data_IF_197984709945
#
_entry.id   IF_197984709945
#
_cell.length_a   1.000
_cell.length_b   1.000
_cell.length_c   1.000
_cell.angle_alpha   90.00
_cell.angle_beta   90.00
_cell.angle_gamma   90.00
#
_symmetry.space_group_name_H-M   'P 1'
#
loop_
_entity.id
_entity.type
_entity.pdbx_description
1 polymer ?
#
# COMPACT_ATOMS: atom_id res chain seq x y z
N UNK A 1 10.60 -29.55 -12.86
CA UNK A 1 11.89 -29.95 -12.46
C UNK A 1 12.29 -29.07 -11.24
N UNK A 2 12.90 -29.21 -10.40
CA UNK A 2 13.25 -28.83 -8.80
C UNK A 2 13.77 -26.83 -9.45
N UNK A 3 13.67 -26.40 -8.63
CA UNK A 3 13.85 -24.88 -8.43
C UNK A 3 15.27 -24.39 -8.80
N UNK A 4 15.40 -23.37 -9.68
CA UNK A 4 16.72 -23.41 -10.62
C UNK A 4 17.79 -23.02 -9.42
N UNK A 5 17.62 -21.96 -8.34
CA UNK A 5 18.52 -21.03 -7.59
C UNK A 5 18.19 -21.42 -6.37
N UNK A 6 17.18 -21.53 -5.46
CA UNK A 6 16.45 -22.12 -4.29
C UNK A 6 16.84 -23.72 -4.15
N UNK A 7 16.66 -23.90 -2.76
CA UNK A 7 16.73 -25.67 -2.48
C UNK A 7 15.22 -25.98 -2.02
N UNK A 8 14.62 -25.74 -3.32
CA UNK A 8 12.89 -26.34 -3.76
C UNK A 8 12.66 -27.57 -4.58
N UNK A 9 12.53 -28.38 -4.36
CA UNK A 9 12.73 -29.50 -5.12
C UNK A 9 11.32 -29.85 -5.75
N UNK A 10 11.15 -30.12 -6.74
CA UNK A 10 9.63 -30.45 -7.68
C UNK A 10 8.92 -31.41 -6.88
N UNK A 11 9.16 -32.25 -6.09
CA UNK A 11 8.79 -32.95 -4.81
C UNK A 11 8.03 -31.95 -3.73
N UNK A 12 8.90 -31.37 -3.13
CA UNK A 12 8.45 -30.06 -2.26
C UNK A 12 6.72 -29.07 -3.02
N UNK A 13 7.47 -29.06 -4.27
CA UNK A 13 6.26 -27.95 -4.85
C UNK A 13 4.72 -29.08 -4.91
N UNK A 14 4.98 -30.19 -5.14
CA UNK A 14 3.86 -30.74 -4.87
C UNK A 14 2.88 -30.80 -3.80
N UNK A 15 4.27 -31.08 -2.63
CA UNK A 15 3.94 -31.33 -1.41
C UNK A 15 3.15 -30.78 -0.58
N UNK A 16 3.52 -28.82 -0.98
CA UNK A 16 2.71 -28.03 -0.39
C UNK A 16 1.47 -27.55 -1.34
N UNK A 17 1.44 -28.08 -2.50
CA UNK A 17 0.07 -28.05 -2.82
C UNK A 17 -0.67 -29.00 -2.65
N UNK A 18 -0.55 -29.69 -2.14
CA UNK A 18 -1.53 -30.75 -1.13
C UNK A 18 -2.19 -31.09 -0.57
N UNK A 19 -1.90 -29.63 0.12
CA UNK A 19 -2.65 -28.60 1.12
C UNK A 19 -3.87 -28.34 0.93
N UNK A 20 -3.86 -28.34 -0.44
CA UNK A 20 -4.78 -27.24 -0.93
C UNK A 20 -5.63 -28.27 -1.89
N UNK A 21 -5.53 -29.25 -2.33
CA UNK A 21 -5.84 -30.36 -3.24
C UNK A 21 -7.29 -30.96 -2.82
N UNK A 22 -7.73 -31.17 -2.11
CA UNK A 22 -8.69 -31.40 -1.76
C UNK A 22 -9.60 -30.15 -1.28
N UNK A 23 -9.57 -29.39 -1.26
CA UNK A 23 -9.99 -28.63 -0.99
C UNK A 23 -10.89 -27.17 -2.23
N UNK A 24 -10.69 -27.64 -3.66
CA UNK A 24 -11.26 -27.25 -4.71
C UNK A 24 -12.68 -26.85 -5.16
N UNK A 25 -13.78 -26.99 -3.94
CA UNK A 25 -14.93 -27.07 -4.00
C UNK A 25 -15.36 -25.30 -3.22
N UNK A 26 -15.49 -24.52 -4.59
CA UNK A 26 -16.45 -23.41 -4.10
C UNK A 26 -17.62 -23.16 -3.85
N UNK A 27 -18.13 -22.96 -2.74
CA UNK A 27 -19.65 -22.96 -2.78
C UNK A 27 -19.81 -21.32 -2.06
N UNK A 28 -20.85 -20.85 -2.76
CA UNK A 28 -21.84 -19.76 -2.50
C UNK A 28 -22.33 -19.96 -1.39
N UNK A 29 -21.93 -19.16 -0.11
CA UNK A 29 -22.41 -18.55 1.33
C UNK A 29 -23.02 -17.33 1.20
N UNK A 30 -24.27 -17.79 0.96
CA UNK A 30 -25.23 -16.12 0.79
C UNK A 30 -25.38 -16.14 2.16
N UNK A 31 -24.85 -14.51 2.77
CA UNK A 31 -25.31 -13.99 4.49
C UNK A 31 -25.99 -12.59 4.25
N UNK A 32 -27.30 -13.09 3.94
CA UNK A 32 -28.30 -11.67 3.73
C UNK A 32 -27.84 -11.33 2.03
N UNK A 33 -27.63 -10.08 1.67
CA UNK A 33 -27.09 -9.09 0.56
C UNK A 33 -25.71 -10.01 0.41
N UNK A 34 -24.77 -10.15 1.26
CA UNK A 34 -23.71 -10.52 0.68
C UNK A 34 -23.39 -11.97 0.60
N UNK A 35 -22.47 -12.64 -0.98
CA UNK A 35 -22.39 -13.28 -1.19
C UNK A 35 -20.71 -13.27 -0.89
N UNK A 36 -20.66 -14.36 -0.35
CA UNK A 36 -19.20 -15.15 0.04
C UNK A 36 -18.69 -16.00 -0.59
N UNK A 37 -18.04 -16.56 -1.48
CA UNK A 37 -17.09 -17.63 -2.00
C UNK A 37 -16.05 -18.34 -0.65
N UNK A 38 -16.55 -19.49 -0.32
CA UNK A 38 -15.76 -20.21 0.93
C UNK A 38 -15.27 -21.23 -0.11
N UNK A 39 -14.07 -22.12 0.52
CA UNK A 39 -13.49 -23.56 -0.10
C UNK A 39 -14.38 -24.20 0.99
N UNK A 40 -14.55 -25.19 0.69
CA UNK A 40 -15.53 -26.43 1.79
C UNK A 40 -14.16 -27.51 1.08
N UNK A 41 -14.08 -28.23 2.03
CA UNK A 41 -13.32 -29.82 1.64
C UNK A 41 -14.04 -30.30 0.94
N UNK A 42 -13.76 -30.75 0.08
CA UNK A 42 -14.09 -31.77 -1.14
C UNK A 42 -14.06 -33.36 -0.93
N UNK A 43 -14.06 -34.44 -2.01
CA UNK A 43 -13.40 -35.75 -1.31
C UNK A 43 -12.22 -35.57 -1.62
N UNK A 44 -11.67 -36.21 -0.43
CA UNK A 44 -9.76 -36.84 -0.94
C UNK A 44 -9.90 -36.86 -2.16
N UNK A 45 -8.54 -35.58 -2.61
CA UNK A 45 -7.72 -36.40 -3.33
C UNK A 45 -6.40 -36.36 -3.65
N UNK A 46 -5.93 -37.13 -4.43
CA UNK A 46 -4.54 -37.58 -3.96
C UNK A 46 -3.27 -36.53 -4.96
N UNK A 47 -2.57 -36.15 -4.31
CA UNK A 47 -2.04 -35.39 -5.23
C UNK A 47 -0.72 -36.05 -5.88
N UNK A 48 -0.42 -35.90 -7.08
CA UNK A 48 0.42 -36.84 -7.86
C UNK A 48 1.33 -35.38 -8.41
N UNK A 49 3.09 -36.07 -8.15
CA UNK A 49 4.32 -35.29 -8.69
C UNK A 49 3.75 -35.27 -10.36
N UNK A 50 3.72 -34.36 -11.22
CA UNK A 50 3.00 -34.28 -12.34
C UNK A 50 4.96 -34.38 -13.47
N UNK A 51 4.60 -35.87 -14.16
CA UNK A 51 6.26 -35.35 -14.57
C UNK A 51 6.26 -34.28 -15.85
N UNK A 52 7.19 -33.56 -15.81
CA UNK A 52 7.52 -32.43 -16.58
C UNK A 52 6.63 -31.35 -16.32
N UNK A 53 5.61 -31.16 -15.29
CA UNK A 53 4.46 -30.90 -14.72
C UNK A 53 3.09 -30.71 -16.14
N UNK A 54 3.55 -31.81 -16.69
CA UNK A 54 2.31 -32.52 -18.01
C UNK A 54 1.02 -33.07 -16.50
N UNK A 55 -0.28 -32.14 -16.51
CA UNK A 55 -1.06 -32.62 -16.01
C UNK A 55 -1.90 -33.96 -16.52
N UNK A 56 -1.64 -34.65 -17.72
CA UNK A 56 -1.89 -35.81 -18.58
C UNK A 56 -0.92 -37.31 -17.87
N UNK A 57 0.00 -36.47 -17.51
CA UNK A 57 1.02 -37.51 -16.79
C UNK A 57 1.46 -37.68 -15.22
N UNK A 58 0.43 -38.14 -15.02
CA UNK A 58 0.79 -38.18 -13.03
C UNK A 58 1.55 -39.17 -13.17
N UNK A 59 2.88 -39.22 -12.03
CA UNK A 59 3.57 -39.52 -11.38
C UNK A 59 3.59 -40.35 -10.11
N UNK A 60 4.10 -40.29 -9.05
CA UNK A 60 4.21 -40.83 -7.67
C UNK A 60 3.15 -39.63 -6.55
N UNK A 61 2.41 -40.68 -6.15
CA UNK A 61 1.66 -39.82 -4.98
C UNK A 61 2.20 -39.07 -3.88
N UNK A 62 2.14 -38.05 -3.88
CA UNK A 62 2.73 -36.89 -2.88
C UNK A 62 1.91 -36.66 -1.68
N UNK A 63 2.00 -36.70 -0.37
CA UNK A 63 1.48 -36.23 0.48
C UNK A 63 1.93 -34.83 1.27
N UNK A 64 0.77 -33.98 1.77
CA UNK A 64 1.43 -33.11 2.30
C UNK A 64 2.12 -32.72 3.33
N UNK A 65 3.48 -31.81 2.79
CA UNK A 65 4.63 -32.02 3.92
C UNK A 65 5.18 -30.18 3.43
N UNK A 66 5.76 -29.48 4.23
CA UNK A 66 6.51 -28.33 4.59
C UNK A 66 7.87 -28.60 3.62
N UNK A 67 8.41 -27.26 2.99
CA UNK A 67 9.19 -27.26 2.35
C UNK A 67 10.58 -27.18 3.34
N UNK A 68 11.54 -27.94 3.38
CA UNK A 68 12.43 -28.17 4.10
C UNK A 68 13.62 -27.52 4.00
N UNK A 69 13.48 -26.17 3.05
CA UNK A 69 14.16 -25.53 3.91
C UNK A 69 13.96 -24.38 5.20
N UNK A 70 12.64 -24.29 5.34
CA UNK A 70 12.12 -23.43 6.06
C UNK A 70 11.55 -24.78 7.44
N UNK A 71 11.91 -25.47 7.72
CA UNK A 71 11.57 -26.96 8.52
C UNK A 71 12.24 -27.36 9.15
N UNK A 72 13.62 -26.30 9.98
CA UNK A 72 14.14 -27.27 10.40
C UNK A 72 14.02 -27.72 11.40
N UNK A 73 12.60 -27.75 12.28
CA UNK A 73 12.50 -28.80 13.06
C UNK A 73 11.90 -30.03 12.86
N UNK A 74 12.04 -30.25 11.72
CA UNK A 74 11.25 -31.52 10.92
C UNK A 74 10.06 -32.04 11.40
N UNK A 75 8.98 -31.06 11.79
CA UNK A 75 7.51 -31.36 12.30
C UNK A 75 7.28 -31.60 10.56
N UNK A 76 6.21 -32.58 10.88
CA UNK A 76 5.22 -33.01 9.19
C UNK A 76 3.83 -32.67 9.82
N UNK A 77 3.27 -32.36 9.07
CA UNK A 77 1.81 -32.49 9.38
C UNK A 77 0.87 -33.78 9.36
N UNK A 78 -0.28 -33.73 10.19
CA UNK A 78 -0.71 -35.02 10.53
C UNK A 78 -1.54 -35.62 9.66
N UNK A 79 -2.27 -34.62 8.92
CA UNK A 79 -3.83 -34.83 8.58
C UNK A 79 -3.35 -34.20 6.62
N UNK A 80 -2.55 -33.27 6.86
CA UNK A 80 -2.32 -31.99 5.55
C UNK A 80 -3.83 -31.36 5.36
N UNK A 81 -3.80 -30.74 6.54
CA UNK A 81 -4.68 -29.88 6.28
C UNK A 81 -4.24 -28.66 6.50
N UNK A 82 -4.90 -27.30 5.60
CA UNK A 82 -4.80 -25.98 5.88
C UNK A 82 -4.33 -25.52 7.06
N UNK A 83 -4.99 -26.13 7.79
CA UNK A 83 -5.07 -25.61 9.32
C UNK A 83 -3.85 -25.62 9.79
N UNK A 84 -2.95 -27.27 9.36
CA UNK A 84 -1.92 -27.09 9.77
C UNK A 84 -0.94 -26.66 8.99
N UNK A 85 -0.69 -26.48 7.86
CA UNK A 85 -0.05 -25.39 7.20
C UNK A 85 -0.05 -23.56 7.47
N UNK A 86 -1.43 -23.10 8.25
CA UNK A 86 -1.51 -22.05 8.69
C UNK A 86 -0.72 -22.23 9.87
N UNK A 87 -0.61 -22.93 11.16
CA UNK A 87 0.03 -23.10 12.06
C UNK A 87 1.03 -23.27 11.76
N UNK A 88 2.17 -23.87 10.89
CA UNK A 88 3.35 -23.60 10.72
C UNK A 88 3.78 -22.85 10.23
N UNK A 89 2.94 -22.28 9.21
CA UNK A 89 3.87 -20.53 9.09
C UNK A 89 3.50 -19.54 10.14
N UNK A 90 2.53 -19.88 11.20
CA UNK A 90 3.20 -18.44 12.04
C UNK A 90 3.26 -19.35 13.46
N UNK A 91 4.07 -20.23 13.19
CA UNK A 91 4.66 -20.91 14.28
C UNK A 91 6.11 -20.41 14.74
N UNK A 92 6.69 -20.74 15.49
CA UNK A 92 8.17 -20.24 16.22
C UNK A 92 8.95 -20.92 15.34
N UNK A 93 8.63 -21.69 15.20
CA UNK A 93 9.72 -22.95 14.78
C UNK A 93 10.19 -22.33 12.69
N UNK A 94 9.25 -21.01 11.93
CA UNK A 94 9.05 -21.16 10.97
C UNK A 94 9.75 -19.63 11.05
N UNK A 95 11.30 -19.31 11.42
CA UNK A 95 11.78 -18.21 11.59
C UNK A 95 12.17 -17.07 9.91
N UNK A 96 11.87 -17.99 8.64
CA UNK A 96 11.73 -17.36 7.87
C UNK A 96 10.49 -16.18 7.45
N UNK A 97 9.40 -17.31 7.86
CA UNK A 97 8.09 -16.52 7.64
C UNK A 97 7.86 -14.81 8.59
N UNK A 98 8.59 -15.45 9.70
CA UNK A 98 8.79 -14.07 11.03
C UNK A 98 9.56 -13.03 10.22
N UNK A 99 10.57 -13.11 9.54
CA UNK A 99 11.67 -12.37 9.34
C UNK A 99 10.64 -11.94 7.78
N UNK A 100 9.96 -12.11 7.33
CA UNK A 100 9.08 -11.85 5.82
C UNK A 100 8.53 -11.07 6.22
N UNK A 101 7.60 -11.14 7.61
CA UNK A 101 6.81 -10.49 8.32
C UNK A 101 7.19 -8.75 8.49
N UNK A 102 8.06 -9.36 9.64
CA UNK A 102 8.84 -7.86 10.07
C UNK A 102 9.57 -7.33 9.20
N UNK A 103 10.38 -7.29 8.02
CA UNK A 103 10.77 -6.57 6.94
C UNK A 103 9.87 -5.64 6.05
N UNK A 104 8.78 -6.22 5.93
CA UNK A 104 7.81 -5.76 5.15
C UNK A 104 7.07 -4.75 5.87
N UNK A 105 7.10 -4.91 7.42
CA UNK A 105 6.39 -3.91 8.40
C UNK A 105 7.69 -2.65 8.17
N UNK A 106 8.94 -2.77 8.38
CA UNK A 106 9.72 -2.22 8.30
C UNK A 106 9.90 -1.46 6.40
N UNK A 107 9.70 -1.74 5.56
CA UNK A 107 9.37 -1.51 4.50
C UNK A 107 8.60 -0.59 4.28
N UNK A 108 7.59 -0.81 4.61
CA UNK A 108 5.83 0.65 5.06
C UNK A 108 6.43 1.69 5.22
N UNK A 109 7.65 1.29 6.77
CA UNK A 109 7.96 2.73 7.33
C UNK A 109 9.13 3.69 6.78
N UNK A 110 9.85 2.88 6.49
CA UNK A 110 11.70 3.23 5.88
C UNK A 110 11.45 3.57 4.03
N UNK A 111 10.86 3.07 3.85
CA UNK A 111 10.90 2.76 1.95
C UNK A 111 11.91 1.67 1.67
N UNK A 112 12.66 1.50 2.16
CA UNK A 112 13.78 0.58 2.17
C UNK A 112 13.91 -0.39 2.79
N UNK A 113 13.96 -1.94 2.53
CA UNK A 113 13.80 -3.07 3.13
C UNK A 113 14.87 -3.43 4.27
N UNK A 114 14.83 -4.12 5.03
CA UNK A 114 16.38 -4.63 5.63
C UNK A 114 16.86 -5.72 4.86
N UNK A 115 16.10 -6.46 4.15
CA UNK A 115 16.48 -7.65 3.04
C UNK A 115 15.32 -7.67 2.05
N UNK A 116 15.77 -8.26 0.51
CA UNK A 116 15.45 -8.07 -0.83
C UNK A 116 13.91 -8.93 -0.32
N UNK A 117 12.48 -7.90 -0.41
CA UNK A 117 11.71 -8.18 0.32
C UNK A 117 10.70 -8.91 -0.88
N UNK A 118 11.03 -9.48 -1.94
CA UNK A 118 10.65 -10.19 -2.93
C UNK A 118 11.27 -11.50 -3.04
N UNK A 119 12.49 -11.66 -2.27
CA UNK A 119 12.95 -12.91 -2.07
C UNK A 119 14.36 -12.84 -1.30
N UNK A 120 13.78 -13.86 -0.43
CA UNK A 120 14.26 -14.00 0.79
C UNK A 120 15.37 -15.74 0.68
N UNK A 121 15.81 -16.11 -0.56
CA UNK A 121 16.33 -17.26 -1.17
C UNK A 121 17.43 -16.58 -1.52
N UNK A 122 18.34 -17.50 -2.62
CA UNK A 122 19.94 -17.26 -2.43
C UNK A 122 20.33 -16.39 -3.52
N UNK A 123 18.89 -15.91 -4.75
CA UNK A 123 19.49 -14.56 -5.25
C UNK A 123 19.15 -13.02 -4.52
N UNK A 124 18.70 -13.45 -3.12
CA UNK A 124 18.34 -12.11 -1.93
C UNK A 124 19.55 -11.75 -2.07
N UNK A 125 19.40 -10.06 -1.85
CA UNK A 125 20.61 -9.67 -0.85
C UNK A 125 20.64 -9.79 0.66
N UNK A 126 21.47 -10.45 0.87
CA UNK A 126 21.94 -10.77 2.49
C UNK A 126 20.85 -9.19 3.27
N UNK A 127 20.35 -9.14 4.26
CA UNK A 127 20.16 -8.36 5.12
C UNK A 127 21.21 -7.68 5.51
N UNK A 128 20.82 -6.22 5.63
CA UNK A 128 21.61 -4.86 6.24
C UNK A 128 21.85 -5.10 7.61
N UNK A 129 20.45 -5.32 7.88
CA UNK A 129 21.38 -5.36 9.73
C UNK A 129 20.68 -6.90 10.10
N UNK A 130 21.16 -7.82 9.98
CA UNK A 130 20.64 -8.87 10.19
C UNK A 130 20.21 -10.08 12.14
N UNK A 131 21.31 -9.13 12.65
CA UNK A 131 20.30 -9.21 14.16
C UNK A 131 19.44 -8.05 14.24
N UNK A 132 18.97 -6.91 13.81
CA UNK A 132 17.95 -6.24 14.26
C UNK A 132 16.81 -6.76 13.47
N UNK A 133 17.10 -7.57 11.93
CA UNK A 133 15.85 -8.07 11.74
C UNK A 133 15.65 -9.22 12.51
N UNK A 134 16.42 -10.26 12.79
CA UNK A 134 15.93 -11.11 13.67
C UNK A 134 15.41 -10.65 15.10
N UNK A 135 15.93 -9.95 15.95
CA UNK A 135 15.36 -8.88 16.89
C UNK A 135 13.74 -8.63 16.50
N UNK A 136 13.15 -7.92 15.43
CA UNK A 136 12.10 -7.69 14.66
C UNK A 136 10.81 -8.48 14.69
N UNK A 137 11.50 -9.54 14.46
CA UNK A 137 10.76 -10.78 14.17
C UNK A 137 10.62 -11.69 15.70
N UNK A 138 11.22 -11.65 16.14
CA UNK A 138 10.94 -12.01 18.10
C UNK A 138 9.86 -11.48 18.50
N UNK A 139 10.48 -9.75 18.18
CA UNK A 139 9.51 -8.21 18.94
C UNK A 139 7.85 -8.88 18.99
N UNK A 140 7.79 -9.09 17.24
CA UNK A 140 6.46 -9.54 16.58
C UNK A 140 6.44 -10.70 17.27
N UNK A 141 6.23 -11.68 16.94
CA UNK A 141 5.98 -12.97 17.55
C UNK A 141 5.57 -12.66 19.41
N UNK A 142 6.34 -12.47 20.09
CA UNK A 142 5.90 -11.72 21.25
C UNK A 142 5.03 -11.08 21.60
N UNK A 143 4.84 -10.25 21.03
CA UNK A 143 3.65 -9.55 20.97
C UNK A 143 2.30 -10.15 20.49
N UNK A 144 2.42 -11.38 19.97
CA UNK A 144 1.28 -12.17 19.55
C UNK A 144 0.69 -11.42 18.08
N UNK A 145 1.58 -10.99 17.42
CA UNK A 145 1.40 -10.83 15.51
C UNK A 145 0.54 -9.67 15.75
N UNK A 146 0.77 -8.69 17.32
CA UNK A 146 0.40 -7.21 16.90
C UNK A 146 0.61 -6.22 15.93
N UNK A 147 0.45 -6.16 14.57
CA UNK A 147 1.54 -4.89 13.97
C UNK A 147 0.95 -3.66 14.47
N UNK A 148 -0.03 -3.35 15.58
CA UNK A 148 -0.45 -2.06 16.12
C UNK A 148 1.18 -1.56 16.66
N UNK A 149 1.65 -2.74 17.69
CA UNK A 149 2.49 -2.89 18.40
C UNK A 149 3.34 -2.73 17.75
N UNK A 150 3.95 -3.52 16.60
CA UNK A 150 4.95 -3.66 15.98
C UNK A 150 5.55 -2.03 15.04
N UNK A 151 4.07 -1.29 14.55
CA UNK A 151 4.22 0.29 14.44
C UNK A 151 4.49 1.08 15.18
N UNK A 152 3.89 1.36 16.15
CA UNK A 152 4.21 1.97 17.30
C UNK A 152 5.78 1.69 17.84
N UNK A 153 6.44 0.53 18.10
CA UNK A 153 7.94 -0.03 18.17
C UNK A 153 8.57 1.28 17.38
N UNK A 154 8.65 0.64 15.82
CA UNK A 154 9.22 1.57 14.90
C UNK A 154 9.05 3.15 15.37
N UNK A 155 7.96 3.23 14.92
CA UNK A 155 7.48 5.07 14.64
C UNK A 155 8.23 5.42 16.07
N UNK A 156 8.65 4.95 17.07
CA UNK A 156 9.06 5.55 17.99
C UNK A 156 10.51 5.14 18.49
N UNK A 157 10.98 4.97 17.28
CA UNK A 157 12.10 4.07 17.60
C UNK A 157 12.98 5.69 17.36
N UNK A 158 14.40 6.22 17.91
CA UNK A 158 15.52 7.08 17.14
C UNK A 158 15.91 7.18 15.66
N UNK A 159 16.09 5.81 15.05
CA UNK A 159 15.72 5.21 13.74
C UNK A 159 14.85 6.25 12.68
N UNK A 160 13.23 6.41 13.42
CA UNK A 160 12.19 6.65 12.45
C UNK A 160 12.38 8.06 12.48
N UNK A 161 12.67 9.04 13.77
CA UNK A 161 12.05 10.31 14.13
C UNK A 161 13.85 10.84 13.19
N UNK A 162 14.46 10.50 12.37
CA UNK A 162 15.81 11.25 12.03
C UNK A 162 15.09 12.45 10.91
N UNK A 163 15.47 13.25 10.64
CA UNK A 163 15.48 14.07 9.68
C UNK A 163 16.03 13.40 8.46
N UNK A 164 15.60 13.73 7.44
CA UNK A 164 15.86 13.79 5.95
C UNK A 164 16.95 14.84 5.51
N UNK A 165 17.03 15.57 6.32
CA UNK A 165 18.37 16.46 5.78
C UNK A 165 19.82 15.82 5.60
N UNK A 166 20.24 15.92 4.58
CA UNK A 166 21.56 15.90 4.19
C UNK A 166 22.77 15.94 5.22
N UNK A 167 23.67 14.90 4.97
CA UNK A 167 24.85 15.56 6.18
C UNK A 167 25.77 14.36 5.07
N UNK A 168 27.02 15.54 4.58
CA UNK A 168 28.28 15.21 3.98
C UNK A 168 28.97 14.01 4.22
N UNK A 169 29.30 14.44 5.36
CA UNK A 169 30.34 13.33 5.92
C UNK A 169 29.23 11.88 5.77
N UNK A 170 27.81 11.33 6.29
CA UNK A 170 27.68 10.21 6.16
C UNK A 170 26.95 10.09 4.86
N UNK A 171 27.02 10.94 4.14
CA UNK A 171 26.67 10.66 2.39
C UNK A 171 28.19 9.95 1.66
N UNK A 172 29.04 10.64 1.81
CA UNK A 172 30.22 9.74 1.79
C UNK A 172 30.64 8.34 2.50
N UNK A 173 30.25 7.91 3.43
CA UNK A 173 30.32 6.75 3.79
C UNK A 173 29.50 5.69 3.13
N UNK A 174 28.19 6.30 3.37
CA UNK A 174 27.10 5.57 3.04
C UNK A 174 26.02 6.35 2.21
N UNK A 175 26.38 6.28 0.82
CA UNK A 175 25.49 7.40 -0.05
C UNK A 175 24.26 6.83 -0.44
N UNK A 176 23.43 5.58 -0.27
CA UNK A 176 22.69 4.52 -0.60
C UNK A 176 21.78 4.29 1.05
N UNK A 177 22.31 4.97 2.29
CA UNK A 177 21.55 4.88 3.54
C UNK A 177 21.18 3.72 3.99
N UNK A 178 22.28 2.65 3.23
CA UNK A 178 22.01 1.28 3.92
C UNK A 178 21.53 0.84 5.40
N UNK A 179 22.25 2.07 6.25
CA UNK A 179 22.98 2.02 7.77
C UNK A 179 21.60 2.97 8.22
N UNK A 180 20.86 3.49 7.71
CA UNK A 180 19.88 5.01 8.17
C UNK A 180 20.09 5.40 8.83
N UNK A 181 20.94 6.38 8.18
CA UNK A 181 21.80 7.41 8.97
C UNK A 181 20.65 8.87 9.15
N UNK A 182 20.18 8.35 8.27
CA UNK A 182 18.70 9.68 7.87
C UNK A 182 17.55 9.14 7.62
N UNK A 183 16.49 9.68 7.80
CA UNK A 183 15.09 8.89 7.39
C UNK A 183 15.11 9.60 5.47
N UNK A 184 15.21 8.93 4.85
CA UNK A 184 15.20 8.51 3.46
C UNK A 184 13.25 9.48 2.99
N UNK A 185 13.55 10.36 2.43
CA UNK A 185 12.51 11.08 1.77
C UNK A 185 11.54 10.18 0.47
N UNK A 186 10.20 9.54 0.85
CA UNK A 186 9.48 9.08 0.27
C UNK A 186 8.22 9.70 -0.21
N UNK A 187 8.10 8.87 -1.83
CA UNK A 187 6.80 9.12 -1.93
C UNK A 187 5.55 8.49 -1.39
N UNK A 188 4.34 9.14 -0.81
CA UNK A 188 2.79 8.55 -0.84
C UNK A 188 2.66 7.52 -1.65
N UNK A 189 1.91 6.36 -1.54
CA UNK A 189 1.14 5.20 -2.00
C UNK A 189 0.33 6.28 -2.65
N UNK A 190 -0.43 5.18 -3.66
CA UNK A 190 -1.62 6.11 -4.69
C UNK A 190 -2.70 6.09 -3.75
N UNK A 191 -2.85 5.20 -2.62
CA UNK A 191 -4.21 4.86 -1.91
C UNK A 191 -3.39 6.25 -0.63
N UNK A 192 -2.83 6.28 -0.23
CA UNK A 192 -2.03 7.25 0.69
C UNK A 192 -2.34 9.16 0.22
N UNK A 193 -1.50 9.15 -1.02
CA UNK A 193 -2.35 10.27 -1.47
C UNK A 193 -3.80 10.76 -1.96
N UNK A 194 -4.48 9.71 -2.00
CA UNK A 194 -6.07 10.11 -2.04
C UNK A 194 -6.64 10.53 -0.61
N UNK A 195 -6.23 9.52 0.20
CA UNK A 195 -6.94 9.68 1.50
C UNK A 195 -5.99 10.51 2.42
N UNK A 196 -4.76 11.18 1.96
CA UNK A 196 -4.26 12.68 2.74
C UNK A 196 -5.11 13.76 1.73
N UNK A 197 -5.16 13.89 0.66
CA UNK A 197 -6.52 14.80 0.06
C UNK A 197 -7.80 14.66 0.85
N UNK A 198 -8.54 13.92 0.98
CA UNK A 198 -9.76 13.85 1.29
C UNK A 198 -9.53 14.19 2.59
N UNK A 199 -8.99 14.10 3.53
CA UNK A 199 -8.42 14.10 4.73
C UNK A 199 -8.35 15.65 4.93
N UNK A 200 -7.44 15.93 4.26
CA UNK A 200 -7.50 18.17 4.06
C UNK A 200 -8.95 18.69 3.73
N UNK A 201 -9.40 17.62 3.03
CA UNK A 201 -10.68 18.49 2.70
C UNK A 201 -11.77 18.23 3.94
N UNK A 202 -11.24 17.78 4.91
CA UNK A 202 -12.20 16.69 5.86
C UNK A 202 -13.67 16.04 5.40
N UNK A 203 -13.46 15.67 4.50
CA UNK A 203 -14.12 14.74 3.74
C UNK A 203 -13.99 13.39 3.95
N UNK A 204 -12.87 12.87 4.78
CA UNK A 204 -12.54 11.31 4.40
C UNK A 204 -13.24 10.85 5.45
N UNK A 205 -14.12 9.64 5.00
CA UNK A 205 -14.95 8.95 5.22
C UNK A 205 -14.12 7.36 6.02
N UNK A 206 -14.31 7.29 7.66
CA UNK A 206 -13.25 6.22 8.39
C UNK A 206 -14.39 5.13 8.42
N UNK A 207 -15.33 4.80 8.27
CA UNK A 207 -16.45 3.66 8.21
C UNK A 207 -15.46 2.26 7.61
N UNK A 208 -14.91 1.35 8.52
CA UNK A 208 -14.67 0.40 8.61
C UNK A 208 -15.41 -0.82 7.61
N UNK A 209 -14.61 -1.72 6.80
CA UNK A 209 -15.83 -2.92 6.57
C UNK A 209 -16.64 -2.28 5.61
N UNK A 210 -17.38 -3.29 5.11
CA UNK A 210 -18.50 -3.53 4.19
C UNK A 210 -18.13 -3.39 2.78
N UNK A 211 -18.87 -3.27 1.84
CA UNK A 211 -18.55 -3.83 0.54
C UNK A 211 -17.42 -2.23 -0.29
N UNK A 212 -16.85 -3.02 -1.44
CA UNK A 212 -16.28 -1.93 -2.16
C UNK A 212 -16.78 -0.69 -2.80
N UNK A 213 -16.59 0.51 -2.81
CA UNK A 213 -17.05 1.32 -3.34
C UNK A 213 -16.54 2.32 -4.71
N UNK A 214 -17.33 2.82 -5.32
CA UNK A 214 -17.41 2.83 -6.82
C UNK A 214 -17.22 4.58 -6.66
N UNK A 215 -15.95 5.08 -6.27
CA UNK A 215 -15.78 6.61 -6.34
C UNK A 215 -16.70 7.08 -8.00
N UNK A 216 -16.49 8.09 -8.34
CA UNK A 216 -16.83 8.62 -9.81
C UNK A 216 -15.63 8.92 -10.32
N UNK A 217 -15.86 8.02 -12.11
CA UNK A 217 -14.63 8.27 -12.88
C UNK A 217 -14.88 9.05 -13.95
N UNK A 218 -14.03 9.76 -14.27
CA UNK A 218 -13.99 10.35 -15.72
C UNK A 218 -14.50 9.63 -16.78
N UNK A 219 -15.52 10.91 -17.86
CA UNK A 219 -16.29 9.98 -18.65
C UNK A 219 -15.15 9.30 -19.54
N UNK A 220 -14.20 9.68 -20.11
CA UNK A 220 -13.18 9.16 -20.80
C UNK A 220 -12.90 7.60 -20.21
N UNK A 221 -12.57 7.78 -18.75
CA UNK A 221 -12.15 5.78 -18.35
C UNK A 221 -13.53 4.93 -18.79
N UNK A 222 -14.57 5.81 -18.08
CA UNK A 222 -16.15 4.87 -18.51
C UNK A 222 -16.32 4.15 -19.67
N UNK A 223 -15.52 5.33 -21.07
CA UNK A 223 -16.17 5.21 -22.81
C UNK A 223 -14.46 3.92 -22.89
N UNK A 224 -14.22 3.99 -21.98
CA UNK A 224 -12.90 2.50 -22.54
C UNK A 224 -13.52 1.00 -22.63
N UNK A 225 -14.76 1.16 -21.45
CA UNK A 225 -15.42 -0.49 -21.49
C UNK A 225 -16.06 -0.70 -22.55
N UNK A 226 -16.18 -2.05 -23.35
CA UNK A 226 -17.44 -2.50 -24.51
C UNK A 226 -18.50 -1.80 -24.09
N UNK A 227 -19.50 -1.85 -23.07
CA UNK A 227 -20.20 -0.89 -22.90
C UNK A 227 -19.68 -0.19 -21.46
N UNK A 228 -20.02 1.23 -21.67
CA UNK A 228 -19.54 2.12 -21.23
C UNK A 228 -19.75 2.18 -19.41
N UNK A 229 -19.24 2.25 -18.47
CA UNK A 229 -19.51 2.05 -16.98
C UNK A 229 -19.92 1.14 -16.44
N UNK A 230 -20.16 0.10 -17.55
CA UNK A 230 -21.08 -1.92 -17.22
C UNK A 230 -19.86 -1.93 -15.97
N UNK A 231 -20.69 -2.29 -14.84
CA UNK A 231 -20.31 -2.78 -13.58
C UNK A 231 -18.84 -2.24 -12.81
N UNK A 232 -19.16 -1.28 -12.95
CA UNK A 232 -18.54 0.21 -11.87
C UNK A 232 -19.50 0.12 -11.10
N UNK A 233 -20.95 0.90 -11.28
CA UNK A 233 -21.61 1.09 -10.19
C UNK A 233 -21.33 2.71 -9.87
N UNK A 234 -22.36 3.38 -8.45
CA UNK A 234 -22.29 4.52 -7.93
C UNK A 234 -22.44 4.40 -6.90
N UNK A 235 -21.24 4.81 -5.97
CA UNK A 235 -21.46 5.04 -4.44
C UNK A 235 -22.33 6.19 -4.51
N UNK A 236 -22.98 6.76 -3.18
CA UNK A 236 -22.96 7.86 -2.69
C UNK A 236 -21.60 8.91 -2.20
N UNK A 237 -21.78 9.86 -2.27
CA UNK A 237 -21.09 10.83 -2.13
C UNK A 237 -20.19 10.50 -0.57
N UNK A 238 -20.83 9.97 0.60
CA UNK A 238 -20.22 9.90 1.41
C UNK A 238 -19.55 8.31 1.45
N UNK A 239 -19.85 7.65 0.93
CA UNK A 239 -19.49 6.19 0.85
C UNK A 239 -18.21 6.46 -0.26
N UNK A 240 -18.58 7.26 -0.92
CA UNK A 240 -17.56 7.50 -2.33
C UNK A 240 -15.94 8.47 -1.35
N UNK A 241 -16.54 8.77 -0.38
CA UNK A 241 -15.06 9.57 0.26
C UNK A 241 -14.49 8.92 1.35
N UNK A 242 -14.77 7.36 1.37
CA UNK A 242 -14.24 6.42 2.50
C UNK A 242 -12.70 5.85 1.75
N UNK A 243 -12.03 5.38 2.68
CA UNK A 243 -10.55 4.96 2.49
C UNK A 243 -10.32 4.47 1.04
N UNK A 244 -9.31 4.55 0.51
CA UNK A 244 -8.84 3.73 -0.79
C UNK A 244 -9.06 2.68 -0.83
N UNK A 245 -8.70 1.77 0.15
CA UNK A 245 -8.14 0.38 0.66
C UNK A 245 -10.09 -0.12 0.27
N UNK A 246 -11.28 0.49 -0.33
CA UNK A 246 -12.50 0.42 -0.37
C UNK A 246 -12.50 0.37 -1.58
N UNK A 247 -11.91 0.97 -2.14
CA UNK A 247 -12.41 1.49 -3.55
C UNK A 247 -12.47 0.07 -4.56
N UNK A 248 -12.61 -0.01 -5.28
CA UNK A 248 -13.34 -1.72 -5.95
C UNK A 248 -12.23 -1.26 -7.56
N UNK A 249 -11.16 -2.48 -7.33
CA UNK A 249 -10.59 -2.65 -8.64
C UNK A 249 -11.17 -3.55 -9.24
N UNK A 250 -10.98 -2.86 -10.94
CA UNK A 250 -11.71 -3.44 -11.79
C UNK A 250 -10.41 -3.53 -12.83
N UNK A 251 -9.76 -4.27 -13.70
CA UNK A 251 -8.58 -4.29 -14.44
C UNK A 251 -9.04 -3.45 -15.84
N UNK A 252 -10.27 -3.34 -16.20
CA UNK A 252 -10.91 -2.44 -17.11
C UNK A 252 -10.99 -1.07 -17.08
N UNK A 253 -11.32 -0.68 -15.90
CA UNK A 253 -11.54 0.97 -15.40
C UNK A 253 -11.19 0.79 -14.40
N UNK A 254 -10.14 1.89 -13.98
CA UNK A 254 -9.23 1.68 -12.95
C UNK A 254 -9.36 3.50 -12.26
N UNK A 255 -9.42 3.94 -11.47
CA UNK A 255 -9.17 5.15 -10.65
C UNK A 255 -8.19 5.84 -11.13
N UNK A 256 -7.51 7.19 -12.18
CA UNK A 256 -6.80 7.75 -12.65
C UNK A 256 -5.74 8.06 -11.45
N UNK A 257 -6.14 8.62 -10.51
CA UNK A 257 -5.17 9.06 -9.40
C UNK A 257 -4.33 8.10 -8.73
N UNK A 258 -5.19 6.91 -8.19
CA UNK A 258 -4.25 5.63 -8.19
C UNK A 258 -3.59 4.96 -9.07
N UNK A 259 -3.73 4.68 -10.35
CA UNK A 259 -2.97 4.20 -11.27
C UNK A 259 -1.93 5.18 -11.60
N UNK A 260 -1.83 6.27 -11.67
CA UNK A 260 -0.93 7.45 -11.49
C UNK A 260 -0.18 7.63 -10.61
N UNK A 261 -0.73 7.10 -9.46
CA UNK A 261 0.72 6.73 -8.20
C UNK A 261 1.20 5.63 -7.77
N UNK A 262 1.21 4.50 -9.44
CA UNK A 262 1.67 3.37 -8.95
C UNK A 262 0.89 2.31 -8.15
N UNK A 263 -0.36 2.48 -8.45
CA UNK A 263 -1.18 1.41 -7.96
C UNK A 263 -0.96 -0.27 -8.29
N UNK A 264 -0.45 -0.97 -7.25
CA UNK A 264 -0.52 -2.42 -8.00
C UNK A 264 -1.24 -2.89 -9.06
N UNK A 265 -0.27 -3.51 -10.02
CA UNK A 265 -1.08 -4.00 -11.14
C UNK A 265 -1.86 -4.72 -10.77
N UNK A 266 -2.73 -5.57 -11.64
CA UNK A 266 -4.09 -6.34 -10.93
C UNK A 266 -3.41 -7.74 -12.00
N UNK A 267 -3.02 -7.60 -13.02
CA UNK A 267 -2.56 -8.91 -13.47
C UNK A 267 -1.27 -9.81 -13.18
N UNK A 268 -0.85 -8.92 -12.40
CA UNK A 268 0.75 -10.13 -11.94
C UNK A 268 0.97 -9.79 -9.94
N UNK A 269 1.35 -10.62 -9.59
CA UNK A 269 1.66 -10.55 -8.27
C UNK A 269 2.55 -10.02 -8.63
N UNK A 270 2.61 -8.84 -7.25
CA UNK A 270 3.08 -7.31 -6.84
C UNK A 270 3.73 -7.47 -5.09
N UNK A 271 4.88 -8.33 -5.22
CA UNK A 271 5.20 -8.67 -3.59
C UNK A 271 5.93 -7.37 -3.14
N UNK A 272 6.42 -5.89 -4.31
CA UNK A 272 6.69 -5.02 -3.58
C UNK A 272 6.40 -3.77 -4.51
N UNK A 273 5.93 -2.80 -4.61
CA UNK A 273 5.34 -1.62 -5.29
C UNK A 273 6.46 -0.97 -5.59
N UNK A 274 6.85 -0.45 -7.27
CA UNK A 274 7.54 0.81 -7.87
C UNK A 274 6.87 1.91 -7.28
N UNK A 275 7.95 3.00 -6.47
CA UNK A 275 7.41 4.45 -6.60
C UNK A 275 8.46 5.05 -8.02
N UNK A 276 7.12 5.05 -8.91
CA UNK A 276 7.98 5.78 -9.84
C UNK A 276 7.68 7.68 -9.62
N UNK A 277 8.50 8.43 -10.42
CA UNK A 277 8.19 10.02 -10.63
C UNK A 277 8.52 10.37 -11.90
N UNK A 278 7.01 10.52 -12.26
CA UNK A 278 6.74 10.53 -13.78
C UNK A 278 5.59 11.97 -13.79
N UNK A 279 6.11 12.99 -15.11
CA UNK A 279 5.36 13.84 -15.10
C UNK A 279 3.97 13.91 -15.59
N UNK A 280 3.16 12.89 -15.53
CA UNK A 280 1.56 12.67 -15.66
C UNK A 280 1.35 12.62 -14.30
N UNK A 281 2.01 11.99 -13.07
CA UNK A 281 1.85 12.49 -11.75
C UNK A 281 1.72 13.74 -11.31
N UNK A 282 2.33 14.65 -11.97
CA UNK A 282 2.16 16.37 -11.49
C UNK A 282 1.06 16.86 -12.60
N UNK A 283 0.50 16.28 -14.02
CA UNK A 283 -0.35 16.65 -14.24
C UNK A 283 -1.38 16.64 -13.89
N UNK A 284 -1.79 14.96 -13.44
CA UNK A 284 -3.15 14.61 -13.13
C UNK A 284 -3.36 15.52 -11.37
N UNK A 285 -2.37 15.85 -10.74
CA UNK A 285 -2.65 16.56 -9.83
C UNK A 285 -2.96 17.89 -9.90
N UNK A 286 -2.65 18.60 -11.31
CA UNK A 286 -2.59 19.82 -10.98
C UNK A 286 -4.31 19.58 -11.93
N UNK A 287 -4.40 19.08 -13.13
CA UNK A 287 -5.37 19.32 -14.05
C UNK A 287 -6.69 17.90 -13.93
N UNK A 288 -6.23 16.97 -13.07
CA UNK A 288 -7.33 16.00 -13.03
C UNK A 288 -8.55 16.81 -11.92
N UNK A 289 -9.72 16.55 -12.78
CA UNK A 289 -11.15 16.41 -12.01
C UNK A 289 -11.25 16.34 -10.73
N UNK A 290 -10.73 15.10 -9.93
CA UNK A 290 -10.53 15.05 -8.45
C UNK A 290 -10.26 15.73 -8.04
N UNK A 291 -8.51 16.16 -8.09
CA UNK A 291 -7.63 17.32 -7.83
C UNK A 291 -8.50 19.02 -7.39
N UNK A 292 -8.97 19.11 -9.21
CA UNK A 292 -10.09 20.76 -9.00
C UNK A 292 -11.36 20.47 -7.91
N UNK A 293 -12.01 19.42 -7.85
CA UNK A 293 -13.07 19.54 -7.20
C UNK A 293 -12.68 19.38 -5.83
N UNK A 294 -11.67 18.67 -5.59
CA UNK A 294 -11.03 18.44 -3.72
C UNK A 294 -10.51 19.77 -3.60
N UNK A 295 -9.87 20.47 -4.46
CA UNK A 295 -9.17 22.04 -4.06
C UNK A 295 -10.38 23.31 -4.18
N UNK A 296 -11.89 22.87 -4.13
CA UNK A 296 -12.90 23.63 -3.93
C UNK A 296 -13.12 23.17 -2.47
N UNK A 297 -13.49 22.00 -2.20
CA UNK A 297 -14.19 21.78 -0.80
C UNK A 297 -12.93 22.40 0.29
N UNK A 298 -11.60 21.90 -0.12
CA UNK A 298 -10.40 22.51 0.78
C UNK A 298 -10.93 23.88 1.16
N UNK A 299 -10.92 24.63 -0.12
CA UNK A 299 -10.76 26.05 0.13
C UNK A 299 -12.12 26.50 0.75
N UNK A 300 -12.99 25.94 0.61
CA UNK A 300 -14.62 26.00 1.56
C UNK A 300 -13.98 25.61 2.69
N UNK A 301 -13.80 24.85 3.68
CA UNK A 301 -12.75 24.17 4.37
C UNK A 301 -11.89 25.39 5.21
N UNK A 302 -11.24 26.14 4.40
CA UNK A 302 -10.00 27.22 5.00
C UNK A 302 -10.73 28.46 5.37
N UNK A 303 -11.86 28.43 4.13
CA UNK A 303 -12.76 29.59 4.99
C UNK A 303 -13.70 29.78 5.88
N UNK A 304 -14.25 28.39 6.21
CA UNK A 304 -15.11 28.39 7.22
C UNK A 304 -14.49 27.92 8.75
N UNK A 305 -13.28 27.60 8.50
CA UNK A 305 -12.20 27.43 9.94
C UNK A 305 -11.34 28.70 10.24
N UNK A 306 -11.15 29.39 8.98
CA UNK A 306 -10.02 30.14 9.25
C UNK A 306 -10.99 31.57 9.00
N UNK A 307 -11.95 31.71 8.88
CA UNK A 307 -12.72 33.18 8.64
C UNK A 307 -12.58 33.73 7.16
N UNK A 308 -12.53 35.34 7.25
CA UNK A 308 -12.38 35.95 5.93
C UNK A 308 -10.80 36.51 5.88
N UNK A 309 -10.23 36.10 6.20
CA UNK A 309 -8.51 36.84 7.08
C UNK A 309 -7.75 35.82 5.78
N UNK A 310 -7.22 35.96 4.47
CA UNK A 310 -6.35 35.45 3.23
C UNK A 310 -5.28 34.88 4.31
N UNK A 311 -4.57 35.93 5.01
CA UNK A 311 -3.61 35.30 5.81
C UNK A 311 -3.78 34.11 6.65
N UNK A 312 -4.87 33.97 7.66
CA UNK A 312 -5.48 33.00 8.70
C UNK A 312 -5.65 31.85 7.81
N UNK A 313 -6.24 32.09 6.52
CA UNK A 313 -7.00 30.76 5.52
C UNK A 313 -5.14 29.88 5.26
N UNK A 314 -4.29 31.26 4.47
CA UNK A 314 -2.52 30.46 4.37
C UNK A 314 -2.38 29.42 5.30
N UNK A 315 -1.91 30.39 6.62
CA UNK A 315 -1.50 29.45 7.66
C UNK A 315 -2.53 28.16 7.96
N UNK A 316 -4.06 28.01 8.24
CA UNK A 316 -4.80 26.98 8.27
C UNK A 316 -4.34 25.68 7.38
N UNK A 317 -4.56 26.41 5.85
CA UNK A 317 -3.89 25.39 4.96
C UNK A 317 -2.13 24.61 5.24
N UNK A 318 -1.47 25.14 5.26
CA UNK A 318 -0.49 24.87 6.10
C UNK A 318 -0.12 23.61 7.21
N UNK A 319 -1.01 24.37 8.19
CA UNK A 319 -1.51 23.49 9.59
C UNK A 319 -2.31 21.90 9.31
N UNK A 320 -3.14 22.04 7.99
CA UNK A 320 -4.35 21.54 7.53
C UNK A 320 -3.35 20.04 6.79
N UNK A 321 -2.66 20.80 5.57
CA UNK A 321 -1.77 19.98 4.39
C UNK A 321 -0.57 19.23 5.34
N UNK A 322 0.27 20.02 6.12
CA UNK A 322 1.81 19.84 6.12
C UNK A 322 2.16 19.66 8.12
N UNK A 323 0.74 19.53 8.80
CA UNK A 323 0.77 19.48 10.33
C UNK A 323 2.34 20.28 10.94
N UNK A 324 2.23 21.32 10.51
CA UNK A 324 3.28 23.00 10.85
C UNK A 324 2.48 24.06 10.81
N UNK A 325 2.90 25.04 11.27
CA UNK A 325 2.90 26.67 11.15
C UNK A 325 4.12 27.18 9.83
N UNK A 326 3.01 27.77 9.12
CA UNK A 326 4.42 28.36 7.57
C UNK A 326 5.29 29.52 8.34
N UNK A 327 6.31 29.34 7.75
CA UNK A 327 7.12 30.67 7.81
C UNK A 327 6.68 31.67 7.39
N UNK A 328 6.81 32.91 7.54
CA UNK A 328 6.71 34.71 7.36
C UNK A 328 6.57 34.19 5.69
N UNK A 329 7.48 33.69 5.18
CA UNK A 329 7.70 33.84 3.32
C UNK A 329 6.88 33.02 2.92
N UNK A 330 6.57 31.70 3.69
CA UNK A 330 5.04 31.06 3.45
C UNK A 330 4.45 31.73 3.48
N UNK A 331 3.40 32.53 4.03
CA UNK A 331 2.17 33.17 4.25
C UNK A 331 2.83 34.19 3.12
N UNK A 332 3.62 35.04 3.10
CA UNK A 332 3.95 36.25 2.27
C UNK A 332 3.69 36.14 0.63
N UNK A 333 4.19 34.56 0.43
CA UNK A 333 4.11 34.29 -0.85
C UNK A 333 2.34 33.72 -1.57
N UNK A 334 2.08 33.00 -0.17
CA UNK A 334 0.67 32.63 -0.19
C UNK A 334 -0.16 33.46 -0.80
N UNK A 335 0.02 34.67 0.01
CA UNK A 335 -0.99 36.29 -0.23
C UNK A 335 -0.38 36.68 -1.53
N UNK A 336 0.77 36.78 -2.01
CA UNK A 336 0.85 37.08 -2.89
C UNK A 336 0.38 36.56 -4.33
N UNK A 337 0.34 35.27 -4.21
CA UNK A 337 -0.23 34.24 -5.42
C UNK A 337 -1.61 34.57 -5.09
N UNK A 338 -2.67 34.52 -4.20
CA UNK A 338 -3.85 35.02 -4.12
C UNK A 338 -4.17 36.26 -4.68
N UNK A 339 -3.32 37.39 -4.34
CA UNK A 339 -3.34 38.54 -5.21
C UNK A 339 -3.46 38.79 -6.37
N UNK A 340 -2.32 38.16 -6.74
CA UNK A 340 -1.68 38.07 -8.50
C UNK A 340 -2.82 37.27 -9.24
N UNK A 341 -3.24 36.18 -8.33
CA UNK A 341 -4.60 35.34 -9.31
C UNK A 341 -5.94 36.39 -9.59
N UNK A 342 -6.03 37.84 -8.36
CA UNK A 342 -7.25 38.46 -8.44
C UNK A 342 -6.87 39.54 -9.67
N UNK A 343 -5.97 40.13 -9.45
CA UNK A 343 -5.34 41.28 -10.19
C UNK A 343 -5.22 40.52 -11.86
N UNK A 344 -4.04 40.29 -11.75
CA UNK A 344 -3.82 39.58 -13.04
C UNK A 344 -4.48 38.76 -13.98
N UNK A 345 -5.00 37.72 -13.61
CA UNK A 345 -5.71 36.85 -13.72
C UNK A 345 -7.71 37.26 -14.20
N UNK A 346 -7.97 38.08 -13.11
CA UNK A 346 -9.52 38.94 -13.16
C UNK A 346 -10.66 37.51 -12.40
N UNK A 347 -9.64 36.66 -11.64
CA UNK A 347 -10.80 35.61 -10.91
C UNK A 347 -11.19 36.08 -9.47
N UNK A 348 -12.32 35.62 -9.55
CA UNK A 348 -12.46 36.03 -7.61
C UNK A 348 -12.07 35.59 -6.65
N UNK A 349 -12.43 36.36 -5.65
CA UNK A 349 -11.14 35.66 -3.85
C UNK A 349 -11.31 34.09 -4.19
N UNK A 350 -12.69 33.75 -4.14
CA UNK A 350 -12.99 32.61 -3.88
C UNK A 350 -12.24 31.51 -4.89
N UNK A 351 -12.06 31.82 -6.33
CA UNK A 351 -11.56 31.42 -7.20
C UNK A 351 -9.84 31.23 -6.97
N UNK A 352 -9.08 32.36 -6.15
CA UNK A 352 -8.51 32.69 -6.44
C UNK A 352 -7.84 31.93 -5.18
N UNK A 353 -8.84 31.47 -4.28
CA UNK A 353 -8.43 30.86 -2.95
C UNK A 353 -8.35 28.93 -3.54
N UNK A 354 -9.35 28.65 -4.25
CA UNK A 354 -9.42 27.29 -4.60
C UNK A 354 -7.90 26.84 -5.86
N UNK A 355 -7.36 27.93 -6.06
CA UNK A 355 -6.03 28.16 -6.86
C UNK A 355 -4.73 28.07 -5.90
N UNK A 356 -5.47 28.42 -4.66
CA UNK A 356 -3.83 28.46 -3.70
C UNK A 356 -4.22 27.24 -2.72
N UNK A 357 -5.61 26.32 -2.66
CA UNK A 357 -5.64 25.32 -1.97
C UNK A 357 -5.00 23.93 -2.52
N UNK A 358 -5.55 24.40 -4.27
CA UNK A 358 -4.85 23.06 -5.46
C UNK A 358 -3.22 23.23 -5.19
N UNK A 359 -2.46 24.27 -5.01
CA UNK A 359 -1.30 24.78 -5.02
C UNK A 359 -0.63 23.70 -3.89
N UNK A 360 -1.01 24.31 -2.75
CA UNK A 360 -0.62 23.92 -1.15
C UNK A 360 -1.25 22.18 -1.02
N UNK A 361 -1.97 21.19 -2.13
CA UNK A 361 -1.90 19.73 -2.15
C UNK A 361 -1.15 19.49 -3.07
N UNK A 362 -0.51 20.17 -3.95
CA UNK A 362 0.48 19.76 -5.22
C UNK A 362 2.00 19.91 -4.89
N UNK A 363 2.09 20.80 -3.32
CA UNK A 363 4.15 20.98 -2.79
C UNK A 363 4.25 19.71 -2.68
N UNK A 364 5.64 19.23 -2.63
CA UNK A 364 6.19 18.05 -2.43
C UNK A 364 6.03 17.18 -1.15
N UNK A 365 5.93 18.62 0.13
CA UNK A 365 5.66 18.09 1.59
C UNK A 365 4.40 17.36 1.64
N UNK A 366 3.44 17.47 0.76
CA UNK A 366 2.26 17.12 0.52
C UNK A 366 2.35 15.20 0.22
N UNK A 367 2.66 15.27 -0.55
CA UNK A 367 2.95 14.04 -1.46
C UNK A 367 4.24 13.30 -0.65
N UNK A 368 5.53 14.11 -0.34
CA UNK A 368 6.32 13.20 0.54
C UNK A 368 6.19 12.97 2.05
N UNK A 369 7.11 11.91 2.47
CA UNK A 369 7.02 11.87 3.99
C UNK A 369 8.75 12.42 3.94
N UNK A 370 8.99 13.28 4.70
CA UNK A 370 10.63 13.69 5.36
C UNK A 370 10.56 13.57 6.83
#
# INVERSE_FOLDING_TARGET
>A
HDHKYDPITQREFYQLRAFFESDLQLKEQKTGKLTARVMQRGKPIYTHRMIRGDFRRPGEIVSADYPAVANHSGIHPKRGERRELAAWITGADNALALRVAANRIWLQHFGQPLATPEDFGTQGRPPTHPALLDWLALEFMGRDWNIKAMHKLIMTSNAYQRSSAPNDFAFEKDPINNLFWRFDMRRLTAEEVRDSILSACGTLNLKPGGPSITPPLPQIVLATASRPGAGWGRSSPEESSRRSVYVKVKRSMQMPILINHDMADMDTSCPVRFATTVPTQSLNMLNGKFMNDSAKVFAKRLRDEAGASPADQVARAFQIAFSREPSDKEVSSGLAMIKEMRTKAGVSEEVALERFALLALNLNEFVYLD
#
